data_IF_845348966033
#
_entry.id   IF_845348966033
#
_cell.length_a   1.000
_cell.length_b   1.000
_cell.length_c   1.000
_cell.angle_alpha   90.00
_cell.angle_beta   90.00
_cell.angle_gamma   90.00
#
_symmetry.space_group_name_H-M   'P 1'
#
loop_
_entity.id
_entity.type
_entity.pdbx_description
1 polymer ?
#
# COMPACT_ATOMS: atom_id res chain seq x y z
N UNK A 1 19.58 -28.94 -29.06
CA UNK A 1 20.24 -29.17 -28.14
C UNK A 1 22.17 -28.83 -28.68
N UNK A 2 22.17 -27.67 -27.50
CA UNK A 2 23.38 -27.18 -27.82
C UNK A 2 23.75 -26.28 -26.57
N UNK A 3 24.67 -26.88 -25.77
CA UNK A 3 25.31 -26.77 -24.28
C UNK A 3 26.36 -25.78 -24.27
N UNK A 4 26.02 -24.80 -23.38
CA UNK A 4 26.93 -23.61 -22.93
C UNK A 4 27.48 -23.87 -21.67
N UNK A 5 28.53 -24.11 -21.00
CA UNK A 5 29.10 -24.23 -20.08
C UNK A 5 29.66 -22.96 -19.67
N UNK A 6 29.51 -22.41 -18.24
CA UNK A 6 30.24 -21.42 -17.57
C UNK A 6 30.81 -22.19 -16.30
N UNK A 7 32.28 -21.32 -16.15
CA UNK A 7 32.98 -22.35 -14.93
C UNK A 7 33.02 -21.25 -14.28
N UNK A 8 32.76 -22.07 -12.81
CA UNK A 8 32.72 -21.00 -11.56
C UNK A 8 34.33 -20.82 -11.01
N UNK A 9 34.54 -19.27 -10.96
CA UNK A 9 35.56 -18.30 -10.05
C UNK A 9 35.37 -18.39 -8.53
N UNK A 10 35.32 -19.49 -7.44
CA UNK A 10 35.87 -19.31 -6.30
C UNK A 10 36.73 -17.88 -5.84
N UNK A 11 36.41 -16.65 -5.05
CA UNK A 11 37.02 -16.09 -4.71
C UNK A 11 37.00 -16.15 -3.18
N UNK A 12 38.61 -16.28 -2.53
CA UNK A 12 38.95 -16.65 -0.78
C UNK A 12 38.57 -15.54 -0.18
N UNK A 13 38.89 -16.31 0.68
CA UNK A 13 38.50 -15.64 2.95
C UNK A 13 39.74 -14.99 2.77
N UNK A 14 39.55 -13.66 3.00
CA UNK A 14 40.51 -13.09 4.07
C UNK A 14 40.12 -12.27 5.17
N UNK A 15 39.88 -12.83 6.53
CA UNK A 15 39.98 -12.78 7.60
C UNK A 15 41.10 -11.86 8.21
N UNK A 16 40.72 -10.82 8.79
CA UNK A 16 41.83 -10.01 9.77
C UNK A 16 40.87 -9.47 11.37
N UNK A 17 41.18 -10.19 12.08
CA UNK A 17 40.61 -9.92 13.35
C UNK A 17 41.25 -8.71 14.05
N UNK A 18 40.59 -8.45 15.20
CA UNK A 18 41.07 -7.46 15.71
C UNK A 18 39.91 -7.70 16.99
N UNK A 19 39.95 -8.08 18.60
CA UNK A 19 39.48 -8.35 19.55
C UNK A 19 39.19 -7.10 20.46
N UNK A 20 38.22 -6.89 21.40
CA UNK A 20 38.20 -6.52 22.37
C UNK A 20 39.08 -5.54 23.05
N UNK A 21 39.02 -4.62 23.80
CA UNK A 21 38.50 -4.88 25.39
C UNK A 21 37.36 -4.77 26.00
N UNK A 22 36.87 -5.31 27.41
CA UNK A 22 35.66 -5.38 28.30
C UNK A 22 36.26 -4.59 29.32
N UNK A 23 35.34 -3.54 30.05
CA UNK A 23 35.57 -3.35 31.53
C UNK A 23 33.97 -2.18 31.68
N UNK A 24 33.16 -2.18 32.66
CA UNK A 24 33.46 -2.73 34.07
C UNK A 24 31.93 -3.37 34.88
N UNK A 25 31.54 -3.94 35.10
CA UNK A 25 30.23 -4.30 36.26
C UNK A 25 30.17 -2.90 37.23
N UNK A 26 29.34 -3.09 37.27
CA UNK A 26 29.01 -2.15 38.86
C UNK A 26 27.85 -2.67 39.59
N UNK A 27 27.64 -3.72 40.48
CA UNK A 27 26.61 -4.45 41.35
C UNK A 27 26.27 -3.41 42.05
N UNK A 28 24.90 -3.49 42.98
CA UNK A 28 24.08 -3.48 44.09
C UNK A 28 24.02 -2.25 44.00
N UNK A 29 22.39 -1.85 44.53
CA UNK A 29 21.96 -1.82 45.46
C UNK A 29 20.10 -2.15 45.50
N UNK A 30 19.47 -3.17 45.86
CA UNK A 30 18.65 -3.93 46.70
C UNK A 30 18.09 -2.36 47.58
N UNK A 31 16.97 -2.44 47.27
CA UNK A 31 15.91 -2.02 48.35
C UNK A 31 14.62 -2.64 48.61
N UNK A 32 14.38 -3.56 49.54
CA UNK A 32 13.13 -4.41 49.77
C UNK A 32 12.15 -3.87 50.36
N UNK A 33 11.25 -3.33 49.68
CA UNK A 33 9.86 -3.07 50.34
C UNK A 33 8.47 -4.03 49.93
N UNK A 34 8.82 -4.81 51.21
CA UNK A 34 7.17 -5.73 51.40
C UNK A 34 6.20 -5.16 52.01
N UNK A 35 5.09 -4.88 51.38
CA UNK A 35 3.87 -4.90 52.07
C UNK A 35 2.93 -5.75 51.67
N UNK A 36 2.02 -6.43 53.10
CA UNK A 36 1.49 -7.76 53.09
C UNK A 36 -0.31 -7.26 52.59
N UNK A 37 -0.38 -7.51 51.45
CA UNK A 37 -2.05 -7.72 51.10
C UNK A 37 -2.55 -9.02 51.24
N UNK A 38 -3.53 -9.20 52.30
CA UNK A 38 -4.32 -10.72 52.52
C UNK A 38 -5.08 -10.36 51.42
N UNK A 39 -4.61 -11.35 50.46
CA UNK A 39 -6.64 -11.87 49.52
C UNK A 39 -7.44 -12.74 50.32
N UNK A 40 -8.54 -12.72 50.09
CA UNK A 40 -9.28 -13.68 50.93
C UNK A 40 -9.80 -14.33 49.72
N UNK A 41 -9.36 -15.78 49.62
CA UNK A 41 -10.07 -16.29 48.57
C UNK A 41 -12.04 -16.59 48.84
N UNK A 42 -12.22 -16.45 47.20
CA UNK A 42 -13.35 -16.92 47.54
C UNK A 42 -13.82 -18.58 47.01
N UNK A 43 -14.79 -19.36 47.61
CA UNK A 43 -15.24 -20.37 47.99
C UNK A 43 -15.93 -20.82 46.37
N UNK A 44 -15.33 -21.86 45.97
CA UNK A 44 -16.30 -22.53 44.86
C UNK A 44 -17.81 -22.79 45.20
N UNK A 45 -18.00 -21.87 44.28
CA UNK A 45 -19.92 -22.59 44.25
C UNK A 45 -19.67 -22.65 42.88
N UNK A 46 -20.41 -24.06 42.20
CA UNK A 46 -20.68 -24.20 40.72
C UNK A 46 -22.02 -23.97 40.69
N UNK A 47 -21.99 -22.83 39.42
CA UNK A 47 -23.36 -22.58 38.78
C UNK A 47 -23.31 -22.53 37.64
N UNK A 48 -24.23 -24.04 36.79
CA UNK A 48 -24.35 -24.43 35.93
C UNK A 48 -24.26 -23.22 34.56
N UNK A 49 -23.41 -24.11 33.68
CA UNK A 49 -23.51 -23.07 32.89
C UNK A 49 -24.92 -22.75 32.01
N UNK A 50 -25.48 -21.62 31.20
CA UNK A 50 -26.29 -21.13 30.71
C UNK A 50 -26.19 -20.42 29.24
N UNK A 51 -26.18 -21.11 28.15
CA UNK A 51 -25.69 -20.47 27.07
C UNK A 51 -25.81 -18.66 26.60
N UNK A 52 -25.01 -18.51 26.47
CA UNK A 52 -24.81 -17.19 25.88
C UNK A 52 -24.11 -16.75 24.46
N UNK A 53 -24.07 -18.03 23.57
CA UNK A 53 -23.71 -18.20 22.68
C UNK A 53 -23.80 -17.06 21.43
N UNK A 54 -25.31 -16.86 21.08
CA UNK A 54 -25.80 -16.70 19.99
C UNK A 54 -25.75 -15.29 19.82
N UNK A 55 -25.57 -14.01 20.57
CA UNK A 55 -25.85 -12.49 20.50
C UNK A 55 -24.56 -12.12 19.90
N UNK A 56 -23.09 -12.61 20.79
CA UNK A 56 -22.21 -11.95 20.17
C UNK A 56 -21.24 -12.58 18.95
N UNK A 57 -21.61 -13.45 18.34
CA UNK A 57 -20.65 -14.51 17.50
C UNK A 57 -22.06 -13.95 16.26
N UNK A 58 -23.01 -13.80 16.24
CA UNK A 58 -24.15 -13.55 15.10
C UNK A 58 -23.39 -11.72 15.22
N UNK A 59 -23.49 -11.18 16.11
CA UNK A 59 -22.74 -9.78 15.19
C UNK A 59 -21.54 -9.70 14.67
N UNK A 60 -20.53 -10.31 15.38
CA UNK A 60 -19.02 -10.86 15.03
C UNK A 60 -19.07 -10.97 13.75
N UNK A 61 -20.09 -12.27 13.07
CA UNK A 61 -20.32 -12.13 11.89
C UNK A 61 -21.06 -11.27 10.84
N UNK A 62 -21.38 -10.24 11.01
CA UNK A 62 -22.57 -9.43 10.62
C UNK A 62 -20.90 -8.40 10.28
N UNK A 63 -20.11 -7.94 11.03
CA UNK A 63 -19.26 -6.97 11.43
C UNK A 63 -18.02 -7.67 10.26
N UNK A 64 -17.72 -8.90 10.46
CA UNK A 64 -16.78 -9.39 9.39
C UNK A 64 -17.26 -9.62 7.56
N UNK A 65 -18.39 -9.80 7.98
CA UNK A 65 -18.82 -9.66 6.36
C UNK A 65 -18.91 -8.36 5.39
N UNK A 66 -18.91 -7.29 6.36
CA UNK A 66 -18.48 -6.24 5.98
C UNK A 66 -17.37 -6.16 5.24
N UNK A 67 -16.11 -6.91 5.59
CA UNK A 67 -14.71 -6.05 4.65
C UNK A 67 -14.78 -7.33 3.87
N UNK A 68 -15.27 -8.51 4.13
CA UNK A 68 -15.39 -9.35 2.55
C UNK A 68 -16.02 -8.64 1.34
N UNK A 69 -17.29 -8.25 2.03
CA UNK A 69 -17.87 -7.41 0.86
C UNK A 69 -17.16 -6.55 -0.38
N UNK A 70 -16.23 -5.94 0.24
CA UNK A 70 -15.41 -5.20 -0.60
C UNK A 70 -14.51 -5.78 -1.40
N UNK A 71 -14.46 -7.05 -0.81
CA UNK A 71 -13.95 -7.79 -2.30
C UNK A 71 -14.79 -7.76 -3.54
N UNK A 72 -13.42 -7.39 -4.85
CA UNK A 72 -14.44 -6.49 -6.26
C UNK A 72 -13.22 -7.84 -6.89
N UNK A 73 -13.21 -9.08 -6.44
CA UNK A 73 -12.13 -10.20 -7.95
C UNK A 73 -10.65 -9.47 -7.07
N UNK A 74 -9.92 -9.12 -7.84
CA UNK A 74 -8.16 -9.10 -7.41
C UNK A 74 -8.21 -7.50 -7.02
N UNK A 75 -9.72 -6.55 -7.06
CA UNK A 75 -9.63 -5.26 -6.15
C UNK A 75 -10.04 -5.42 -4.91
N UNK A 76 -9.87 -4.30 -4.27
CA UNK A 76 -11.09 -3.89 -3.01
C UNK A 76 -11.95 -2.53 -3.89
N UNK A 77 -12.90 -2.41 -3.77
CA UNK A 77 -14.02 -1.43 -3.79
C UNK A 77 -15.15 -1.47 -3.22
N UNK A 78 -15.65 -0.03 -2.60
CA UNK A 78 -17.03 0.35 -1.70
C UNK A 78 -17.01 1.72 -1.66
N UNK A 79 -18.09 2.18 -1.43
CA UNK A 79 -18.63 3.31 -1.11
C UNK A 79 -17.91 4.06 -0.16
N UNK A 80 -16.82 5.27 -0.53
CA UNK A 80 -16.47 5.63 0.33
C UNK A 80 -16.33 7.61 1.01
N UNK A 81 -17.75 7.65 0.40
CA UNK A 81 -18.47 8.92 0.80
C UNK A 81 -20.12 9.05 0.50
N UNK A 82 -20.72 9.45 1.53
CA UNK A 82 -22.47 9.80 0.95
C UNK A 82 -22.50 10.26 -0.22
N UNK A 83 -23.53 10.41 -0.59
CA UNK A 83 -24.12 10.69 -2.07
C UNK A 83 -24.96 9.71 -3.12
N UNK A 84 -24.45 8.66 -3.09
CA UNK A 84 -25.13 7.58 -3.72
C UNK A 84 -26.27 6.83 -3.00
N UNK A 85 -27.47 7.52 -3.51
CA UNK A 85 -29.18 6.82 -3.17
C UNK A 85 -28.97 5.82 -3.05
N UNK A 86 -29.47 5.29 -2.18
CA UNK A 86 -29.57 3.81 -1.45
C UNK A 86 -28.29 2.94 -1.53
N UNK A 87 -26.98 3.50 -0.65
CA UNK A 87 -26.29 3.09 -0.49
C UNK A 87 -25.31 4.25 0.52
N UNK A 88 -24.77 3.36 1.74
CA UNK A 88 -23.55 3.61 2.59
C UNK A 88 -22.79 3.20 2.83
N UNK A 89 -21.70 3.96 3.48
CA UNK A 89 -20.38 4.28 3.57
C UNK A 89 -19.75 3.05 3.79
N UNK A 90 -19.17 2.09 2.94
CA UNK A 90 -18.87 0.37 3.62
C UNK A 90 -16.99 0.65 3.56
N UNK A 91 -16.44 1.62 2.35
CA UNK A 91 -14.90 1.86 2.66
C UNK A 91 -14.87 2.72 3.63
N UNK A 92 -14.60 2.25 4.79
CA UNK A 92 -14.73 3.35 5.70
C UNK A 92 -13.37 3.33 6.60
N UNK A 93 -12.61 4.45 7.08
CA UNK A 93 -11.53 4.67 7.66
C UNK A 93 -11.04 3.35 8.20
N UNK A 94 -11.39 2.91 9.25
CA UNK A 94 -11.14 2.09 10.01
C UNK A 94 -10.95 0.40 8.79
N UNK A 95 -11.95 0.26 8.08
CA UNK A 95 -11.84 -0.61 7.11
C UNK A 95 -11.06 -0.80 6.43
N UNK A 96 -10.09 0.04 5.46
CA UNK A 96 -8.84 0.82 5.00
C UNK A 96 -8.07 0.16 5.76
N UNK A 97 -8.07 0.79 7.04
CA UNK A 97 -6.78 0.40 8.09
C UNK A 97 -6.53 -0.99 8.19
N UNK A 98 -7.58 -1.81 8.62
CA UNK A 98 -7.57 -3.35 8.82
C UNK A 98 -7.45 -4.25 7.35
N UNK A 99 -7.86 -3.47 6.07
CA UNK A 99 -7.28 -4.21 4.71
C UNK A 99 -5.90 -3.62 4.53
N UNK A 100 -5.71 -2.76 4.56
CA UNK A 100 -3.92 -2.35 4.89
C UNK A 100 -3.10 -2.91 5.52
N UNK A 101 -3.76 -3.45 6.65
CA UNK A 101 -2.51 -3.95 7.48
C UNK A 101 -2.45 -5.33 7.64
N UNK A 102 -3.42 -5.97 6.46
CA UNK A 102 -3.06 -7.69 6.75
C UNK A 102 -3.01 -7.76 5.22
N UNK A 103 -2.88 -6.61 4.16
CA UNK A 103 -1.88 -6.84 2.98
C UNK A 103 -0.44 -6.52 3.24
N UNK A 104 0.09 -5.75 4.47
CA UNK A 104 1.50 -5.41 5.40
C UNK A 104 1.87 -6.69 5.36
N UNK A 105 0.69 -7.07 6.16
CA UNK A 105 1.12 -9.14 7.16
C UNK A 105 1.56 -9.97 5.86
N UNK A 106 0.58 -9.68 4.95
CA UNK A 106 0.50 -10.63 4.00
C UNK A 106 2.28 -10.62 2.76
N UNK A 107 2.47 -9.63 2.31
CA UNK A 107 3.74 -9.02 2.11
C UNK A 107 4.97 -9.50 3.03
N UNK A 108 4.82 -9.31 4.25
CA UNK A 108 5.53 -9.44 4.95
C UNK A 108 6.21 -11.27 4.99
N UNK A 109 4.93 -11.99 5.51
CA UNK A 109 4.90 -13.58 5.54
C UNK A 109 5.00 -14.10 4.12
N UNK A 110 5.07 -13.35 2.78
CA UNK A 110 5.79 -13.86 1.56
C UNK A 110 6.98 -13.40 1.48
N UNK A 111 7.67 -12.81 2.02
CA UNK A 111 8.86 -12.34 1.72
C UNK A 111 9.76 -13.10 2.52
N UNK A 112 9.28 -13.73 3.33
CA UNK A 112 9.91 -14.26 4.48
C UNK A 112 9.92 -16.17 4.39
N UNK A 113 8.81 -15.95 3.45
CA UNK A 113 8.64 -17.62 3.01
C UNK A 113 9.90 -17.96 2.10
N UNK A 114 10.05 -16.61 1.23
CA UNK A 114 10.85 -16.50 -0.09
C UNK A 114 12.00 -16.55 0.38
N UNK A 115 12.42 -15.50 1.70
CA UNK A 115 13.74 -15.60 1.87
C UNK A 115 14.62 -16.52 3.19
N UNK A 116 13.58 -17.30 3.51
CA UNK A 116 13.71 -18.27 5.08
C UNK A 116 14.29 -17.60 5.91
N UNK A 117 13.89 -16.47 6.49
CA UNK A 117 13.90 -15.74 7.22
C UNK A 117 13.57 -14.68 7.60
N UNK A 118 13.20 -13.60 8.80
CA UNK A 118 12.82 -12.49 9.21
C UNK A 118 12.53 -11.40 8.37
N UNK A 119 11.34 -10.66 7.62
CA UNK A 119 11.85 -9.61 6.67
C UNK A 119 11.67 -8.78 7.30
N UNK A 120 12.73 -7.78 7.21
CA UNK A 120 13.20 -6.41 7.71
C UNK A 120 12.73 -5.70 6.75
N UNK A 121 12.04 -4.21 7.46
CA UNK A 121 12.44 -2.98 6.90
C UNK A 121 11.40 -3.44 5.24
N UNK A 122 10.55 -3.91 5.57
CA UNK A 122 9.57 -4.41 4.14
C UNK A 122 9.04 -2.98 3.96
N UNK A 123 9.08 -2.39 2.48
CA UNK A 123 8.51 -1.19 2.27
C UNK A 123 7.59 -1.24 1.15
N UNK A 124 6.64 -0.37 1.64
CA UNK A 124 5.45 -0.60 0.97
C UNK A 124 5.20 0.62 0.35
N UNK A 125 4.44 0.94 -1.06
CA UNK A 125 4.40 2.42 -1.29
C UNK A 125 2.87 2.62 -1.25
N UNK A 126 2.25 3.93 -1.21
CA UNK A 126 0.97 4.29 -1.84
C UNK A 126 0.91 5.64 -2.85
N UNK A 127 0.39 4.95 -4.10
CA UNK A 127 -0.09 6.13 -4.78
C UNK A 127 -1.80 6.52 -4.58
N UNK A 128 -2.45 7.63 -5.01
CA UNK A 128 -3.69 7.41 -4.93
C UNK A 128 -3.92 8.34 -6.45
N UNK A 129 -5.37 8.17 -6.98
CA UNK A 129 -6.00 9.26 -7.69
C UNK A 129 -6.47 10.56 -7.04
N UNK A 130 -6.86 12.08 -7.89
CA UNK A 130 -7.31 12.68 -7.50
C UNK A 130 -9.10 12.49 -6.72
N UNK A 131 -9.40 11.32 -6.23
CA UNK A 131 -11.11 11.51 -5.58
C UNK A 131 -10.66 11.70 -3.86
N UNK A 132 -11.63 12.78 -4.00
CA UNK A 132 -12.31 13.65 -2.84
C UNK A 132 -11.65 12.39 -1.44
N UNK A 133 -12.35 11.31 -1.28
CA UNK A 133 -11.77 10.41 -0.45
C UNK A 133 -10.80 9.78 -0.43
N UNK A 134 -9.57 10.09 -1.06
CA UNK A 134 -8.22 9.74 -1.10
C UNK A 134 -7.42 9.98 -0.17
N UNK A 135 -7.62 11.40 0.39
CA UNK A 135 -6.66 12.11 1.30
C UNK A 135 -6.78 11.36 2.64
N UNK A 136 -8.11 11.38 3.09
CA UNK A 136 -8.33 10.66 4.15
C UNK A 136 -8.12 9.47 4.05
N UNK A 137 -8.40 8.36 3.12
CA UNK A 137 -8.51 7.03 3.32
C UNK A 137 -6.61 6.57 2.79
N UNK A 138 -5.85 8.00 2.79
CA UNK A 138 -4.46 7.64 2.66
C UNK A 138 -3.99 7.50 4.59
N UNK A 139 -4.66 8.21 4.93
CA UNK A 139 -3.95 7.92 6.43
C UNK A 139 -4.53 6.51 7.25
N UNK A 140 -5.48 6.06 6.84
CA UNK A 140 -5.98 4.83 7.42
C UNK A 140 -5.16 3.56 6.82
N UNK A 141 -4.68 3.84 5.07
CA UNK A 141 -3.87 2.74 4.23
C UNK A 141 -2.55 2.95 5.27
N UNK A 142 -1.54 4.34 5.32
CA UNK A 142 -0.56 4.59 6.30
C UNK A 142 -0.55 3.99 7.80
N UNK A 143 -1.45 3.92 8.67
CA UNK A 143 -1.88 3.30 9.89
C UNK A 143 -1.71 1.49 9.42
N UNK A 144 -2.47 1.28 8.95
CA UNK A 144 -2.39 -0.77 8.95
C UNK A 144 -1.08 -1.19 8.14
N UNK A 145 -0.52 -0.22 7.28
CA UNK A 145 0.76 -0.45 7.38
C UNK A 145 1.88 -0.49 8.28
N UNK A 146 1.75 0.47 8.89
CA UNK A 146 2.72 0.63 10.27
C UNK A 146 2.82 -0.27 11.25
N UNK A 147 0.86 -0.61 11.41
CA UNK A 147 0.71 -1.64 12.19
C UNK A 147 1.48 -2.85 11.94
N UNK A 148 1.41 -3.91 10.85
CA UNK A 148 1.91 -4.60 10.11
C UNK A 148 3.53 -4.17 10.28
N UNK A 149 3.99 -3.34 10.46
CA UNK A 149 5.80 -3.29 10.57
C UNK A 149 6.00 -3.11 9.63
N UNK A 150 5.04 -2.35 8.47
CA UNK A 150 5.96 -2.06 6.99
C UNK A 150 6.68 -0.54 7.17
N UNK A 151 7.34 -0.47 6.27
CA UNK A 151 7.89 1.20 5.79
C UNK A 151 6.90 1.66 4.70
N UNK A 152 6.24 2.72 5.27
CA UNK A 152 4.92 3.58 4.26
C UNK A 152 5.91 4.52 3.42
N UNK A 153 5.36 4.26 1.84
CA UNK A 153 6.15 5.64 1.28
C UNK A 153 4.80 6.28 0.49
N UNK A 154 4.71 7.44 0.93
CA UNK A 154 3.81 8.35 -0.23
C UNK A 154 4.33 9.13 -1.43
N UNK A 155 3.59 8.32 -2.39
CA UNK A 155 3.69 8.82 -3.96
C UNK A 155 2.93 9.57 -4.05
N UNK A 156 1.48 10.40 -3.17
CA UNK A 156 0.83 11.24 -3.79
C UNK A 156 0.46 10.76 -4.63
N UNK A 157 0.14 12.05 -5.56
CA UNK A 157 -0.81 11.81 -7.23
C UNK A 157 -0.18 10.60 -8.08
N UNK A 158 -0.71 9.62 -7.78
CA UNK A 158 -0.33 8.33 -9.09
C UNK A 158 -1.16 7.78 -9.92
N UNK A 159 -0.73 6.89 -10.93
CA UNK A 159 -1.59 6.30 -11.77
C UNK A 159 -1.43 4.86 -11.33
N UNK A 160 -2.12 4.08 -11.46
CA UNK A 160 -2.63 2.51 -11.55
C UNK A 160 -1.09 1.85 -12.01
N UNK A 161 -0.55 2.17 -13.52
CA UNK A 161 0.83 1.71 -13.56
C UNK A 161 1.96 2.24 -13.25
N UNK A 162 2.12 3.61 -12.63
CA UNK A 162 3.11 4.01 -11.95
C UNK A 162 3.07 3.16 -10.61
N UNK A 163 2.44 2.67 -9.77
CA UNK A 163 2.14 2.67 -8.27
C UNK A 163 2.80 0.92 -8.92
N UNK A 164 2.39 0.22 -10.15
CA UNK A 164 3.07 -1.38 -9.83
C UNK A 164 4.76 -0.98 -10.17
N UNK A 165 4.92 -0.16 -11.22
CA UNK A 165 6.37 0.44 -11.77
C UNK A 165 6.98 0.70 -10.41
N UNK A 166 6.77 1.40 -9.35
CA UNK A 166 7.55 1.72 -8.39
C UNK A 166 8.07 0.11 -7.53
N UNK A 167 7.27 -0.85 -7.47
CA UNK A 167 7.59 -2.30 -7.28
C UNK A 167 9.28 -2.38 -8.35
N UNK A 168 9.79 -1.76 -9.48
CA UNK A 168 10.26 -2.54 -10.14
C UNK A 168 11.73 -1.28 -10.43
N UNK A 169 11.38 0.09 -10.40
CA UNK A 169 12.11 0.97 -10.84
C UNK A 169 12.84 1.50 -9.80
N UNK A 170 14.63 1.67 -9.61
CA UNK A 170 15.47 2.27 -9.26
C UNK A 170 15.55 3.41 -9.00
N UNK A 171 15.63 3.76 -8.01
CA UNK A 171 16.57 3.46 -6.41
C UNK A 171 15.27 3.49 -5.81
N UNK A 172 14.10 3.29 -6.12
CA UNK A 172 12.94 2.93 -4.81
C UNK A 172 12.68 1.25 -4.69
N UNK A 173 12.06 0.59 -5.71
CA UNK A 173 11.66 -0.77 -6.17
C UNK A 173 11.50 -1.63 -4.65
N UNK A 174 10.13 -0.89 -4.57
CA UNK A 174 9.06 -1.42 -3.81
C UNK A 174 9.24 -2.45 -3.60
N UNK A 175 8.95 -3.49 -2.00
CA UNK A 175 8.53 -4.50 -1.93
C UNK A 175 6.90 -4.96 -2.37
N UNK A 176 6.53 -4.05 -2.32
CA UNK A 176 4.62 -4.17 -2.50
C UNK A 176 4.57 -2.27 -2.94
N UNK A 177 3.26 -2.22 -3.50
CA UNK A 177 2.68 -1.28 -3.50
C UNK A 177 1.28 -1.16 -3.82
N UNK A 178 0.31 -0.14 -3.38
CA UNK A 178 -1.34 -0.19 -3.41
C UNK A 178 -1.39 1.00 -4.46
N UNK A 179 -2.42 1.10 -4.54
CA UNK A 179 -3.20 2.17 -5.53
C UNK A 179 -4.38 2.35 -5.15
N UNK A 180 -4.72 3.42 -4.44
CA UNK A 180 -5.74 3.88 -4.65
C UNK A 180 -7.05 4.72 -5.27
N UNK A 181 -7.59 3.88 -5.44
CA UNK A 181 -8.67 4.34 -6.54
C UNK A 181 -10.17 3.80 -6.99
N UNK A 182 -11.19 4.14 -7.46
CA UNK A 182 -12.16 3.13 -7.69
C UNK A 182 -12.37 3.46 -9.65
N UNK A 183 -10.92 3.49 -10.15
CA UNK A 183 -11.00 3.73 -12.04
C UNK A 183 -12.15 4.74 -12.34
N UNK A 184 -12.82 4.23 -13.16
CA UNK A 184 -14.30 5.01 -13.95
C UNK A 184 -15.53 4.93 -12.62
N UNK A 185 -15.57 4.38 -11.59
CA UNK A 185 -16.92 4.19 -10.49
C UNK A 185 -16.75 5.98 -10.48
N UNK A 186 -18.20 6.08 -9.57
CA UNK A 186 -19.09 7.32 -9.52
C UNK A 186 -17.70 7.82 -8.21
N UNK A 187 -17.47 9.02 -7.98
CA UNK A 187 -16.66 9.61 -6.92
C UNK A 187 -17.44 9.19 -5.42
N UNK A 188 -18.24 8.94 -4.86
CA UNK A 188 -18.59 8.14 -4.06
C UNK A 188 -17.98 7.25 -3.95
N UNK A 189 -17.39 6.74 -4.75
CA UNK A 189 -16.41 5.02 -4.80
C UNK A 189 -14.96 5.35 -4.58
N UNK A 190 -14.56 4.29 -3.45
CA UNK A 190 -12.86 3.98 -3.94
C UNK A 190 -12.70 2.92 -3.88
N UNK A 191 -11.32 2.55 -3.83
CA UNK A 191 -10.83 1.10 -3.44
C UNK A 191 -9.27 1.23 -3.67
N UNK A 192 -8.91 -0.04 -3.70
CA UNK A 192 -7.10 -0.72 -3.38
C UNK A 192 -7.16 -1.34 -4.23
N UNK A 193 -5.98 -1.22 -4.92
CA UNK A 193 -5.55 -2.35 -5.78
C UNK A 193 -4.11 -2.86 -5.45
N UNK A 194 -3.68 -3.90 -5.24
CA UNK A 194 -2.24 -4.30 -4.57
C UNK A 194 -1.24 -5.01 -5.78
N UNK A 195 -0.09 -4.53 -5.81
CA UNK A 195 0.88 -4.61 -6.39
C UNK A 195 2.08 -5.62 -5.59
N UNK A 196 2.89 -6.65 -6.20
CA UNK A 196 4.44 -7.09 -5.79
C UNK A 196 5.39 -7.02 -7.03
N UNK A 197 6.76 -7.13 -7.01
CA UNK A 197 7.15 -7.45 -7.87
C UNK A 197 6.84 -8.02 -9.38
N UNK A 198 5.79 -9.10 -8.45
CA UNK A 198 5.51 -10.24 -9.44
C UNK A 198 4.21 -10.05 -10.69
N UNK A 199 3.31 -8.48 -9.86
CA UNK A 199 2.54 -8.43 -10.58
C UNK A 199 1.14 -7.34 -9.67
N UNK A 200 0.04 -7.42 -10.31
CA UNK A 200 -0.98 -7.42 -9.38
C UNK A 200 -1.50 -8.47 -8.56
N UNK A 201 -1.72 -8.47 -7.55
CA UNK A 201 -2.54 -9.62 -6.90
C UNK A 201 -3.73 -10.24 -7.10
N UNK A 202 -3.95 -11.59 -7.51
CA UNK A 202 -4.70 -12.33 -7.77
C UNK A 202 -5.89 -12.46 -6.73
N UNK A 203 -7.25 -13.12 -7.50
CA UNK A 203 -8.78 -12.68 -6.68
C UNK A 203 -8.13 -13.44 -5.27
N UNK A 204 -7.40 -14.77 -5.05
CA UNK A 204 -7.63 -15.61 -4.26
C UNK A 204 -6.63 -14.98 -3.07
N UNK A 205 -5.96 -14.56 -3.32
CA UNK A 205 -4.53 -13.66 -2.37
C UNK A 205 -5.37 -12.38 -1.84
N UNK A 206 -6.37 -11.38 -2.91
CA UNK A 206 -7.22 -10.78 -2.07
C UNK A 206 -8.28 -11.41 -1.22
N UNK A 207 -8.81 -11.98 -1.49
CA UNK A 207 -9.59 -13.07 -0.62
C UNK A 207 -8.95 -13.23 1.10
N UNK A 208 -7.65 -13.66 0.48
CA UNK A 208 -7.06 -14.19 1.80
C UNK A 208 -6.91 -12.76 2.87
N UNK A 209 -6.26 -11.28 2.29
CA UNK A 209 -6.38 -10.00 2.76
C UNK A 209 -7.46 -10.12 3.34
N UNK A 210 -8.61 -9.69 2.75
CA UNK A 210 -9.80 -9.47 3.47
C UNK A 210 -10.37 -10.54 4.40
N UNK A 211 -10.10 -11.58 3.88
CA UNK A 211 -10.50 -12.48 5.52
C UNK A 211 -9.91 -12.21 6.61
N UNK A 212 -8.85 -12.12 6.65
CA UNK A 212 -7.35 -11.03 7.37
C UNK A 212 -8.30 -9.97 8.20
N UNK A 213 -8.57 -9.14 7.36
CA UNK A 213 -9.04 -7.63 7.50
C UNK A 213 -10.74 -8.11 8.33
N UNK A 214 -10.91 -8.38 7.75
CA UNK A 214 -12.52 -9.03 8.66
C UNK A 214 -12.40 -9.24 10.05
N UNK A 215 -11.57 -10.19 10.68
CA UNK A 215 -11.49 -10.46 12.02
C UNK A 215 -10.91 -9.34 12.74
N UNK A 216 -9.54 -8.88 12.14
CA UNK A 216 -9.10 -7.46 12.36
C UNK A 216 -10.16 -6.48 13.08
N UNK A 217 -10.77 -6.43 11.97
CA UNK A 217 -12.11 -4.92 11.81
C UNK A 217 -13.21 -5.54 12.93
N UNK A 218 -13.80 -6.88 13.30
CA UNK A 218 -14.58 -6.99 13.79
C UNK A 218 -14.18 -6.84 15.29
N UNK A 219 -12.71 -7.28 15.86
CA UNK A 219 -12.40 -7.34 17.02
C UNK A 219 -12.09 -5.88 17.39
N UNK A 220 -11.95 -4.74 16.85
CA UNK A 220 -11.39 -3.66 16.77
C UNK A 220 -12.11 -2.73 17.40
N UNK A 221 -14.00 -2.85 17.16
CA UNK A 221 -15.26 -2.47 17.07
C UNK A 221 -14.61 -0.87 16.81
N UNK A 222 -14.43 -1.08 14.92
CA UNK A 222 -14.51 0.15 14.60
C UNK A 222 -13.38 1.45 15.05
N UNK A 223 -12.47 1.32 16.04
CA UNK A 223 -11.45 2.76 16.41
C UNK A 223 -10.44 2.55 15.74
N UNK A 224 -10.13 3.34 15.04
CA UNK A 224 -8.88 3.86 14.28
C UNK A 224 -7.86 4.13 14.98
N UNK A 225 -6.39 3.94 15.08
CA UNK A 225 -5.59 4.05 15.66
C UNK A 225 -5.02 5.74 14.71
N UNK A 226 -5.16 7.00 15.26
CA UNK A 226 -4.52 8.55 14.15
C UNK A 226 -3.05 8.43 15.14
N UNK A 227 -2.97 7.41 15.57
CA UNK A 227 -1.43 7.58 16.16
C UNK A 227 -0.48 6.96 15.19
N UNK A 228 0.11 7.86 14.13
CA UNK A 228 0.94 7.20 13.80
C UNK A 228 2.28 6.86 14.20
N UNK A 229 2.90 6.01 14.75
CA UNK A 229 4.25 5.52 15.26
C UNK A 229 5.28 6.55 14.75
N UNK A 230 5.28 6.34 12.92
CA UNK A 230 6.02 6.57 12.33
C UNK A 230 5.40 7.17 10.89
N UNK A 231 5.58 8.08 10.67
CA UNK A 231 4.51 9.03 9.51
C UNK A 231 5.43 8.50 8.59
N UNK A 232 4.69 8.04 7.27
CA UNK A 232 4.85 7.44 5.71
C UNK A 232 5.77 8.93 5.19
N UNK A 233 6.96 8.44 4.64
CA UNK A 233 8.16 8.93 3.70
C UNK A 233 7.27 9.42 2.29
N UNK A 234 7.68 10.86 2.45
CA UNK A 234 6.67 11.21 0.94
C UNK A 234 7.83 11.33 0.11
N UNK A 235 7.67 11.07 -0.98
CA UNK A 235 8.49 10.59 -2.12
C UNK A 235 8.57 11.42 -3.31
N UNK A 236 9.11 11.51 -4.59
CA UNK A 236 9.03 12.16 -5.44
C UNK A 236 9.44 10.54 -6.61
N UNK A 237 8.22 9.48 -6.90
CA UNK A 237 8.52 8.82 -7.55
C UNK A 237 7.93 9.06 -9.00
N UNK A 238 7.17 10.52 -9.24
CA UNK A 238 6.13 10.60 -10.53
C UNK A 238 7.14 11.09 -11.32
N UNK A 239 8.55 11.57 -10.95
CA UNK A 239 9.86 12.21 -11.68
C UNK A 239 10.37 11.07 -12.23
N UNK A 240 10.71 10.40 -11.36
CA UNK A 240 11.61 9.23 -12.09
C UNK A 240 10.55 8.07 -12.89
N UNK A 241 9.34 7.81 -12.71
CA UNK A 241 8.63 6.88 -13.90
C UNK A 241 8.30 7.90 -15.36
N UNK A 242 8.36 9.55 -15.14
CA UNK A 242 8.25 9.99 -16.18
C UNK A 242 9.40 10.18 -16.72
N UNK A 243 10.74 10.36 -16.14
CA UNK A 243 11.84 10.25 -16.75
C UNK A 243 11.98 8.28 -17.53
N UNK A 244 11.10 7.27 -16.79
CA UNK A 244 11.59 6.14 -17.67
C UNK A 244 10.72 6.13 -18.66
N UNK A 245 9.46 6.24 -18.67
CA UNK A 245 8.63 6.76 -19.89
C UNK A 245 9.38 7.57 -21.16
N UNK A 246 9.86 8.59 -20.72
CA UNK A 246 10.54 9.23 -21.79
C UNK A 246 11.83 7.93 -22.25
N UNK A 247 12.85 7.98 -21.40
CA UNK A 247 13.59 6.94 -22.15
C UNK A 247 13.54 5.78 -23.21
N UNK A 248 12.30 5.38 -22.91
CA UNK A 248 11.50 3.70 -23.44
C UNK A 248 11.63 4.40 -24.56
N UNK A 249 10.78 5.95 -25.02
CA UNK A 249 9.98 6.57 -26.31
C UNK A 249 11.46 6.77 -26.90
N UNK A 250 12.17 7.18 -25.99
CA UNK A 250 13.59 7.91 -27.20
C UNK A 250 14.67 6.37 -27.28
N UNK A 251 14.87 5.67 -26.57
CA UNK A 251 15.44 4.29 -26.97
C UNK A 251 14.91 3.64 -28.15
N UNK A 252 13.30 3.28 -27.95
CA UNK A 252 12.66 2.82 -29.38
C UNK A 252 11.84 3.55 -30.69
N UNK A 253 12.11 4.83 -30.45
CA UNK A 253 12.37 5.91 -32.00
C UNK A 253 13.48 5.93 -32.49
N UNK A 254 14.70 6.11 -31.43
CA UNK A 254 15.92 6.66 -32.02
C UNK A 254 16.13 7.06 -33.11
N UNK A 255 15.67 8.55 -33.20
CA UNK A 255 15.48 9.48 -34.03
C UNK A 255 16.46 9.63 -33.84
N UNK A 256 17.39 9.73 -35.30
CA UNK A 256 18.55 10.06 -35.68
C UNK A 256 19.35 11.54 -35.38
N UNK A 257 18.78 12.26 -35.61
CA UNK A 257 18.69 13.25 -35.29
C UNK A 257 18.08 14.68 -34.03
N UNK A 258 17.56 13.43 -33.87
CA UNK A 258 16.20 14.05 -33.01
C UNK A 258 15.94 13.18 -31.26
N UNK A 259 17.28 12.70 -31.10
CA UNK A 259 16.76 11.66 -29.93
C UNK A 259 16.33 11.97 -28.71
N UNK A 260 16.69 13.30 -28.29
CA UNK A 260 16.07 14.01 -26.72
C UNK A 260 14.50 14.34 -27.08
N UNK A 261 14.07 14.69 -28.52
CA UNK A 261 12.98 14.72 -28.81
C UNK A 261 12.28 14.46 -30.17
N UNK A 262 12.30 13.29 -29.75
CA UNK A 262 11.58 12.47 -31.17
C UNK A 262 10.26 12.66 -31.66
N UNK A 263 9.71 13.58 -30.53
CA UNK A 263 8.21 14.05 -30.95
C UNK A 263 8.42 15.66 -31.52
N UNK A 264 9.56 15.95 -32.15
CA UNK A 264 9.07 17.21 -32.42
C UNK A 264 8.44 17.53 -34.01
N UNK A 265 7.70 18.16 -33.39
CA UNK A 265 6.60 18.76 -35.13
C UNK A 265 5.58 18.04 -34.48
N UNK A 266 4.78 17.36 -33.88
CA UNK A 266 3.80 16.40 -33.67
C UNK A 266 3.12 17.13 -33.20
N UNK A 267 1.28 17.29 -33.51
CA UNK A 267 0.63 18.14 -32.45
C UNK A 267 -0.58 16.78 -31.74
N UNK A 268 -0.09 16.69 -30.53
CA UNK A 268 -0.80 15.58 -29.63
C UNK A 268 -1.66 16.50 -28.78
N UNK A 269 -3.00 16.08 -28.85
CA UNK A 269 -3.96 16.24 -27.93
C UNK A 269 -4.44 14.88 -26.98
N UNK A 270 -3.90 15.30 -25.46
CA UNK A 270 -4.69 14.46 -24.49
C UNK A 270 -5.60 15.21 -23.87
N UNK A 271 -6.84 14.12 -23.72
CA UNK A 271 -7.71 14.04 -22.52
C UNK A 271 -7.55 13.47 -21.35
N UNK A 272 -6.87 14.45 -20.31
CA UNK A 272 -6.63 13.64 -19.05
C UNK A 272 -8.00 12.76 -18.02
N UNK A 273 -9.51 13.14 -18.59
CA UNK A 273 -10.38 13.15 -18.33
C UNK A 273 -10.81 14.07 -16.29
N UNK A 274 -9.82 15.08 -16.16
CA UNK A 274 -9.60 15.36 -15.05
C UNK A 274 -9.07 14.15 -13.90
N UNK A 275 -8.27 12.79 -14.03
CA UNK A 275 -7.58 11.85 -13.82
C UNK A 275 -5.89 11.66 -13.44
N UNK A 276 -5.63 10.95 -12.63
CA UNK A 276 -3.80 11.21 -12.78
C UNK A 276 -3.42 11.23 -14.11
N UNK A 277 -3.91 11.15 -15.21
CA UNK A 277 -2.86 11.02 -16.74
C UNK A 277 -2.06 12.28 -16.97
N UNK A 278 -2.64 13.80 -16.39
CA UNK A 278 -2.27 14.94 -16.95
C UNK A 278 -0.72 15.14 -16.71
N UNK A 279 0.13 14.74 -15.99
CA UNK A 279 1.57 14.93 -15.99
C UNK A 279 1.92 14.35 -17.14
N UNK A 280 1.11 13.15 -17.92
CA UNK A 280 1.76 12.13 -19.13
C UNK A 280 1.99 13.94 -20.57
N UNK A 281 1.38 14.56 -20.42
CA UNK A 281 1.62 15.77 -20.91
C UNK A 281 2.73 16.84 -20.81
N UNK A 282 2.88 16.98 -19.97
CA UNK A 282 3.85 17.89 -19.27
C UNK A 282 5.45 17.60 -18.97
N UNK A 283 5.26 16.41 -18.06
CA UNK A 283 6.45 15.80 -17.73
C UNK A 283 6.98 14.78 -18.94
N UNK A 284 6.30 14.49 -19.91
CA UNK A 284 6.61 12.64 -20.94
C UNK A 284 6.74 13.54 -22.35
N UNK A 285 5.25 14.35 -22.99
CA UNK A 285 5.21 14.83 -24.07
C UNK A 285 5.72 15.71 -24.81
N UNK A 286 5.65 16.85 -23.82
CA UNK A 286 6.39 17.72 -24.30
C UNK A 286 7.43 18.44 -24.00
N UNK A 287 8.35 17.53 -22.90
CA UNK A 287 9.77 16.73 -22.84
C UNK A 287 10.42 16.45 -24.32
N UNK A 288 9.49 15.57 -24.52
CA UNK A 288 9.56 14.78 -26.13
C UNK A 288 9.38 16.00 -27.07
N UNK A 289 9.57 16.97 -27.12
CA UNK A 289 9.35 17.80 -27.88
C UNK A 289 7.94 17.99 -29.06
N UNK A 290 6.97 17.02 -28.54
CA UNK A 290 5.33 17.18 -29.12
C UNK A 290 4.71 18.94 -28.62
N UNK A 291 3.97 19.07 -29.30
CA UNK A 291 2.96 20.49 -29.17
C UNK A 291 1.85 19.70 -28.40
N UNK A 292 1.43 20.30 -27.44
CA UNK A 292 0.22 19.47 -26.53
C UNK A 292 -0.48 20.69 -25.77
N UNK A 293 -0.67 21.81 -26.70
CA UNK A 293 -1.49 22.96 -26.22
C UNK A 293 -2.65 22.95 -26.18
N UNK A 294 -3.70 22.15 -26.92
CA UNK A 294 -4.94 21.68 -27.14
C UNK A 294 -5.19 20.69 -26.28
N UNK A 295 -4.71 20.72 -25.38
CA UNK A 295 -4.71 19.32 -24.12
C UNK A 295 -6.04 19.69 -23.17
N UNK A 296 -6.77 18.49 -23.21
CA UNK A 296 -8.00 19.10 -22.32
C UNK A 296 -8.07 18.48 -21.22
N UNK A 297 -8.56 18.64 -19.86
CA UNK A 297 -8.58 18.31 -18.61
C UNK A 297 -7.58 17.39 -17.69
N UNK A 298 -6.42 18.22 -18.01
CA UNK A 298 -4.95 17.94 -17.42
C UNK A 298 -5.10 17.93 -15.79
N UNK A 299 -5.75 19.01 -15.32
CA UNK A 299 -5.42 19.39 -13.89
C UNK A 299 -6.36 18.19 -12.94
N UNK A 300 -5.59 17.40 -11.85
CA UNK A 300 -6.06 16.25 -11.31
C UNK A 300 -6.83 17.28 -9.94
N UNK A 301 -8.57 17.00 -10.88
CA UNK A 301 -9.22 17.18 -9.59
C UNK A 301 -10.57 16.91 -9.59
N UNK A 302 -11.31 16.41 -8.61
CA UNK A 302 -12.38 16.06 -8.81
C UNK A 302 -13.47 16.88 -8.59
N UNK A 303 -14.34 17.26 -9.95
CA UNK A 303 -15.52 18.25 -9.11
C UNK A 303 -16.84 18.01 -9.52
N UNK A 304 -17.64 18.22 -8.35
CA UNK A 304 -18.65 17.70 -8.74
C UNK A 304 -19.38 18.55 -8.78
N UNK A 305 -20.96 18.36 -9.69
CA UNK A 305 -21.10 17.18 -10.64
C UNK A 305 -20.81 17.35 -12.00
N UNK A 306 -19.74 16.18 -12.42
CA UNK A 306 -19.27 15.80 -13.44
C UNK A 306 -19.89 14.39 -13.93
N UNK A 307 -19.94 14.01 -15.23
CA UNK A 307 -19.86 12.95 -15.97
C UNK A 307 -18.76 12.24 -15.70
N UNK A 308 -18.73 10.91 -15.78
CA UNK A 308 -17.51 9.71 -15.52
C UNK A 308 -16.13 10.13 -16.30
N UNK A 309 -14.65 10.10 -15.68
CA UNK A 309 -14.01 10.09 -16.42
C UNK A 309 -13.97 9.36 -17.15
#
# INVERSE_FOLDING_TARGET
MASASTSSISLQNNASGTRFPSSTASKLLHSNLKFPLLMPAPKATGIKSSSTTNYNEAVSDEEMDKIRRLQNGSDVRGVAMEGEKGRTVDLSPPAVEAIAESFGEWVINGLEKEKGRVAANVRVSLGRDPRLSGASLSVAVFSGLVRAGCLAFDMGLATTPACFMSTLLPPFSYDASIMMTASHLPYTRNGLKFFTRGGGLTSPEVEEICDKAARKYANRLAKVSTMLKSPPERVDFMSTYAKHLRNIIKERVNHPLHYDTPLKGFQIIVNAGNGSGGFFTWDVLDKLGAETFGSLHLNPRWKVPKPHP
#
